data_IF_489483815737
#
_entry.id   IF_489483815737
#
_cell.length_a   1.000
_cell.length_b   1.000
_cell.length_c   1.000
_cell.angle_alpha   90.00
_cell.angle_beta   90.00
_cell.angle_gamma   90.00
#
_symmetry.space_group_name_H-M   'P 1'
#
loop_
_entity.id
_entity.type
_entity.pdbx_description
1 polymer ?
#
# COMPACT_ATOMS: atom_id res chain seq x y z
N UNK A 1 -1.71 8.51 4.85
CA UNK A 1 -1.03 7.13 5.10
C UNK A 1 -0.61 7.08 4.18
N UNK A 2 0.54 6.61 3.74
CA UNK A 2 1.28 6.31 2.76
C UNK A 2 2.35 5.40 2.95
N UNK A 3 2.04 4.19 1.72
CA UNK A 3 2.43 2.79 2.12
C UNK A 3 2.66 2.12 0.84
N UNK A 4 2.65 0.85 0.38
CA UNK A 4 3.06 -0.06 -0.47
C UNK A 4 1.86 0.12 -1.81
N UNK A 5 0.95 0.46 -1.42
CA UNK A 5 -0.60 0.13 -2.13
C UNK A 5 -0.75 1.38 -2.92
N UNK A 6 0.31 2.14 -2.64
CA UNK A 6 0.47 3.71 -3.66
C UNK A 6 1.03 2.77 -5.05
N UNK A 7 1.97 1.69 -5.10
CA UNK A 7 2.71 0.98 -6.16
C UNK A 7 1.89 0.27 -6.71
N UNK A 8 0.40 -0.16 -6.34
CA UNK A 8 -0.42 -0.86 -7.46
C UNK A 8 -1.54 0.32 -8.44
N UNK A 9 -1.77 1.59 -7.09
CA UNK A 9 -2.75 2.35 -8.10
C UNK A 9 -2.05 2.56 -9.64
N UNK A 10 -1.05 2.86 -10.27
CA UNK A 10 -0.93 3.01 -11.64
C UNK A 10 -1.31 1.93 -12.47
N UNK A 11 -0.90 0.35 -11.71
CA UNK A 11 -1.39 -0.53 -12.85
C UNK A 11 -2.83 -1.12 -12.51
N UNK A 12 -3.78 -0.54 -11.37
CA UNK A 12 -5.21 -0.50 -11.45
C UNK A 12 -6.32 0.50 -12.42
N UNK A 13 -5.24 1.38 -12.29
CA UNK A 13 -5.03 2.78 -12.86
C UNK A 13 -5.58 2.53 -14.51
N UNK A 14 -4.76 1.62 -14.84
CA UNK A 14 -4.41 1.00 -16.15
C UNK A 14 -5.86 0.12 -16.62
N UNK A 15 -5.91 -0.71 -16.04
CA UNK A 15 -6.95 -1.40 -15.97
C UNK A 15 -8.21 -0.73 -15.91
N UNK A 16 -8.45 -0.12 -14.93
CA UNK A 16 -10.02 -0.02 -15.25
C UNK A 16 -10.56 1.71 -15.63
N UNK A 17 -9.30 2.25 -16.42
CA UNK A 17 -9.51 3.41 -17.15
C UNK A 17 -9.21 4.59 -16.31
N UNK A 18 -8.75 5.93 -16.78
CA UNK A 18 -8.94 6.82 -16.45
C UNK A 18 -10.16 7.79 -15.86
N UNK A 19 -10.96 7.06 -16.70
CA UNK A 19 -12.61 8.38 -16.16
C UNK A 19 -13.22 7.03 -14.70
N UNK A 20 -13.27 5.71 -14.49
CA UNK A 20 -13.68 4.99 -13.58
C UNK A 20 -13.05 5.00 -12.70
N UNK A 21 -11.80 4.86 -13.02
CA UNK A 21 -10.54 5.28 -12.01
C UNK A 21 -10.35 6.42 -11.05
N UNK A 22 -10.41 7.36 -11.82
CA UNK A 22 -10.42 8.67 -10.69
C UNK A 22 -11.86 9.38 -10.19
N UNK A 23 -12.98 8.69 -10.61
CA UNK A 23 -14.15 8.67 -9.90
C UNK A 23 -14.10 7.53 -8.77
N UNK A 24 -13.47 6.45 -8.60
CA UNK A 24 -13.07 5.37 -7.35
C UNK A 24 -12.25 6.34 -6.39
N UNK A 25 -11.24 6.81 -7.03
CA UNK A 25 -10.14 7.65 -6.25
C UNK A 25 -10.83 8.70 -5.36
N UNK A 26 -11.46 9.63 -6.15
CA UNK A 26 -12.07 10.46 -5.44
C UNK A 26 -13.23 9.95 -4.54
N UNK A 27 -14.08 8.83 -4.74
CA UNK A 27 -15.20 8.77 -3.88
C UNK A 27 -14.38 7.95 -2.74
N UNK A 28 -13.35 6.85 -2.89
CA UNK A 28 -12.78 6.50 -2.06
C UNK A 28 -12.15 7.46 -0.95
N UNK A 29 -11.59 8.88 -1.61
CA UNK A 29 -11.26 9.76 -0.62
C UNK A 29 -12.34 10.25 0.24
N UNK A 30 -13.39 10.63 -0.24
CA UNK A 30 -14.32 11.34 0.28
C UNK A 30 -15.02 10.52 1.40
N UNK A 31 -14.48 9.01 1.16
CA UNK A 31 -15.53 7.75 2.06
C UNK A 31 -14.12 7.64 3.33
N UNK A 32 -13.01 7.93 2.90
CA UNK A 32 -11.98 8.10 4.32
C UNK A 32 -11.74 9.21 4.90
N UNK A 33 -11.90 10.38 4.33
CA UNK A 33 -12.33 11.50 5.18
C UNK A 33 -13.33 11.39 5.92
N UNK A 34 -14.18 11.44 5.78
CA UNK A 34 -15.67 10.93 6.29
C UNK A 34 -15.46 9.76 7.68
N UNK A 35 -15.16 8.64 7.38
CA UNK A 35 -14.70 7.82 8.44
C UNK A 35 -13.60 8.35 9.50
N UNK A 36 -12.51 9.21 8.72
CA UNK A 36 -11.29 9.85 9.91
C UNK A 36 -12.14 10.47 10.64
N UNK A 37 -13.35 11.77 10.25
CA UNK A 37 -14.25 12.00 11.14
C UNK A 37 -14.44 11.96 11.99
N UNK A 38 -15.33 10.91 11.57
CA UNK A 38 -16.20 10.06 12.38
C UNK A 38 -15.06 9.37 14.01
N UNK A 39 -14.22 8.93 13.71
CA UNK A 39 -13.06 8.52 14.22
C UNK A 39 -12.76 8.93 15.43
N UNK A 40 -12.05 10.62 14.64
CA UNK A 40 -12.38 11.76 15.62
C UNK A 40 -13.20 11.87 16.95
N UNK A 41 -13.87 12.57 16.11
CA UNK A 41 -15.81 12.82 17.14
C UNK A 41 -15.87 11.13 18.07
N UNK A 42 -15.40 10.45 17.88
CA UNK A 42 -16.00 9.07 18.54
C UNK A 42 -14.99 8.53 19.60
N UNK A 43 -13.45 9.59 19.51
CA UNK A 43 -12.55 9.26 20.53
C UNK A 43 -12.48 10.03 21.96
N UNK A 44 -13.36 11.28 21.76
CA UNK A 44 -13.87 11.80 22.77
C UNK A 44 -15.16 11.62 23.12
N UNK A 45 -16.67 10.46 22.82
CA UNK A 45 -18.03 10.58 22.73
C UNK A 45 -18.25 10.79 23.86
N UNK A 46 -17.33 10.00 24.82
CA UNK A 46 -18.24 10.58 26.56
C UNK A 46 -17.30 11.30 27.42
N UNK A 47 -17.61 12.29 27.82
CA UNK A 47 -15.99 13.33 28.69
C UNK A 47 -15.51 13.00 29.74
N UNK A 48 -14.12 12.69 29.93
CA UNK A 48 -13.63 12.05 30.38
C UNK A 48 -13.23 10.47 29.96
N UNK A 49 -13.47 9.98 29.25
CA UNK A 49 -13.02 8.88 28.50
C UNK A 49 -12.57 8.92 26.70
N UNK A 50 -11.26 8.29 27.00
CA UNK A 50 -10.98 8.74 25.29
C UNK A 50 -10.69 6.84 25.18
N UNK A 51 -11.38 6.99 23.76
CA UNK A 51 -11.12 5.64 23.59
C UNK A 51 -10.22 5.10 22.49
N UNK A 52 -8.95 5.04 23.08
CA UNK A 52 -7.40 4.97 21.92
C UNK A 52 -7.61 3.60 20.30
N UNK A 53 -8.67 2.73 21.07
CA UNK A 53 -8.40 1.68 20.52
C UNK A 53 -9.95 1.01 19.54
N UNK A 54 -9.97 0.42 18.43
CA UNK A 54 -11.01 -0.04 18.14
C UNK A 54 -11.98 -1.49 18.17
N UNK A 55 -11.36 -1.87 19.41
CA UNK A 55 -12.22 -2.78 20.29
C UNK A 55 -12.77 -2.00 21.26
N UNK A 56 -12.33 -0.87 21.81
CA UNK A 56 -12.94 -0.48 23.30
C UNK A 56 -14.03 0.53 22.36
N UNK A 57 -13.76 1.13 21.28
CA UNK A 57 -14.60 1.64 20.61
C UNK A 57 -16.53 0.53 19.76
N UNK A 58 -15.53 -0.52 19.38
CA UNK A 58 -16.51 -1.40 19.29
C UNK A 58 -17.39 -2.05 20.69
N UNK A 59 -16.89 -2.16 21.58
CA UNK A 59 -17.57 -2.53 23.00
C UNK A 59 -18.43 -1.69 23.19
N UNK A 60 -18.50 -0.13 23.16
CA UNK A 60 -19.00 1.04 23.74
C UNK A 60 -20.27 1.16 22.52
N UNK A 61 -20.08 0.58 21.44
CA UNK A 61 -21.45 1.21 20.26
C UNK A 61 -22.04 -0.23 20.21
N UNK A 62 -21.37 -1.80 20.38
CA UNK A 62 -22.22 -3.12 19.84
C UNK A 62 -22.19 -3.88 21.24
N UNK A 63 -22.25 -3.22 22.76
CA UNK A 63 -21.69 -4.03 23.75
C UNK A 63 -20.64 -4.95 23.98
N UNK A 64 -20.48 -4.76 25.66
CA UNK A 64 -18.88 -5.50 25.72
C UNK A 64 -18.58 -7.02 24.79
N UNK A 65 -19.26 -7.75 24.46
CA UNK A 65 -18.96 -9.24 24.06
C UNK A 65 -19.24 -9.06 22.46
N UNK A 66 -20.25 -8.63 21.53
CA UNK A 66 -20.05 -8.02 20.71
C UNK A 66 -19.48 -7.31 19.87
N UNK A 67 -19.12 -6.43 20.36
CA UNK A 67 -18.19 -5.54 19.70
C UNK A 67 -16.81 -6.02 19.77
N UNK A 68 -16.00 -6.97 20.87
CA UNK A 68 -14.65 -7.37 20.68
C UNK A 68 -15.13 -8.56 19.47
N UNK A 69 -16.02 -9.51 19.49
CA UNK A 69 -16.17 -10.61 18.86
C UNK A 69 -16.26 -9.89 16.78
N UNK A 70 -16.85 -9.04 17.09
CA UNK A 70 -16.56 -8.16 15.19
C UNK A 70 -15.49 -7.30 15.01
N UNK A 71 -15.57 -6.50 15.92
CA UNK A 71 -13.94 -5.92 15.27
C UNK A 71 -12.55 -6.61 15.12
N UNK A 72 -12.60 -7.55 16.58
CA UNK A 72 -11.53 -7.94 16.55
C UNK A 72 -10.64 -8.77 15.62
N UNK A 73 -11.72 -9.46 15.15
CA UNK A 73 -11.61 -10.89 13.57
C UNK A 73 -11.03 -9.76 12.81
N UNK A 74 -12.07 -8.52 12.51
CA UNK A 74 -11.57 -7.95 11.19
C UNK A 74 -10.63 -7.48 11.49
N UNK A 75 -10.17 -6.58 12.30
CA UNK A 75 -9.05 -5.82 12.78
C UNK A 75 -7.42 -6.88 12.21
N UNK A 76 -7.45 -8.17 13.05
CA UNK A 76 -6.99 -9.41 12.44
C UNK A 76 -6.89 -9.36 11.59
N UNK A 77 -7.49 -9.64 10.82
CA UNK A 77 -7.37 -10.09 8.97
C UNK A 77 -6.72 -9.23 8.46
N UNK A 78 -7.11 -7.84 8.55
CA UNK A 78 -6.37 -6.77 8.30
C UNK A 78 -5.32 -6.99 8.31
N UNK A 79 -4.61 -6.88 9.19
CA UNK A 79 -3.26 -6.68 9.90
C UNK A 79 -2.30 -7.66 9.39
N UNK A 80 -2.50 -9.22 9.51
CA UNK A 80 -2.04 -10.46 8.88
C UNK A 80 -1.69 -9.89 7.38
N UNK A 81 -3.05 -9.87 6.48
CA UNK A 81 -2.89 -9.72 5.45
C UNK A 81 -2.38 -8.58 4.94
N UNK A 82 -2.39 -7.64 5.37
CA UNK A 82 -0.95 -6.75 4.83
C UNK A 82 0.16 -7.15 5.56
N UNK A 83 0.62 -7.27 6.69
CA UNK A 83 1.39 -7.89 6.54
C UNK A 83 2.07 -9.03 5.81
N UNK A 84 1.62 -10.13 4.96
CA UNK A 84 1.87 -11.15 3.99
C UNK A 84 2.43 -10.26 2.84
N UNK A 85 1.53 -9.58 2.60
CA UNK A 85 1.81 -8.47 1.39
C UNK A 85 2.68 -7.80 1.21
N UNK A 86 3.42 -7.26 2.63
CA UNK A 86 4.36 -6.53 2.50
C UNK A 86 5.64 -7.42 2.88
N UNK A 87 5.71 -8.64 3.21
CA UNK A 87 6.97 -9.96 2.96
C UNK A 87 6.94 -10.43 1.28
N UNK A 88 5.65 -10.25 0.87
CA UNK A 88 6.35 -11.01 -0.38
C UNK A 88 6.78 -9.64 -1.45
N UNK A 89 5.66 -8.51 -1.12
CA UNK A 89 6.41 -7.53 -1.69
C UNK A 89 7.69 -7.00 -1.30
N UNK A 90 8.35 -6.91 -0.31
CA UNK A 90 9.79 -6.59 0.18
C UNK A 90 10.76 -7.66 -0.40
N UNK A 91 10.51 -9.05 -0.69
CA UNK A 91 11.14 -9.91 -1.12
C UNK A 91 11.07 -10.24 -2.47
N UNK A 92 10.26 -9.85 -3.08
CA UNK A 92 10.44 -9.28 -4.62
C UNK A 92 11.28 -8.40 -4.69
N UNK A 93 11.09 -6.95 -4.02
CA UNK A 93 11.59 -6.09 -3.85
C UNK A 93 13.46 -5.99 -3.88
N UNK A 94 13.86 -7.07 -3.10
CA UNK A 94 15.46 -7.71 -2.57
C UNK A 94 15.21 -8.75 -4.06
N UNK A 95 14.83 -9.03 -4.73
CA UNK A 95 15.09 -9.93 -5.97
C UNK A 95 15.60 -9.15 -7.11
N UNK A 96 14.37 -8.28 -7.27
CA UNK A 96 14.56 -7.31 -8.71
C UNK A 96 15.98 -6.41 -8.15
N UNK A 97 16.60 -6.09 -7.23
CA UNK A 97 17.99 -5.33 -6.93
C UNK A 97 18.91 -6.09 -7.31
N UNK A 98 19.29 -7.54 -6.76
CA UNK A 98 19.92 -8.72 -6.52
C UNK A 98 19.79 -8.89 -8.64
N UNK A 99 18.76 -8.65 -9.12
CA UNK A 99 18.98 -8.86 -10.42
C UNK A 99 19.59 -8.13 -11.21
N UNK A 100 19.41 -6.87 -10.61
CA UNK A 100 20.27 -5.25 -11.57
C UNK A 100 21.38 -5.76 -11.15
N UNK A 101 21.85 -5.71 -10.51
CA UNK A 101 23.10 -5.95 -9.89
C UNK A 101 24.02 -7.08 -10.97
N UNK A 102 23.25 -8.44 -10.77
CA UNK A 102 24.29 -9.76 -11.49
C UNK A 102 23.53 -9.12 -13.01
N UNK A 103 23.09 -8.22 -13.40
CA UNK A 103 23.21 -8.05 -15.51
C UNK A 103 24.57 -7.85 -15.03
N UNK A 104 24.67 -6.93 -14.23
CA UNK A 104 26.65 -6.46 -14.75
C UNK A 104 27.58 -7.55 -14.51
N UNK A 105 27.34 -8.85 -14.20
CA UNK A 105 28.40 -9.94 -13.75
C UNK A 105 27.55 -11.27 -14.59
N UNK A 106 28.75 -11.86 -15.16
CA UNK A 106 28.08 -12.89 -16.08
C UNK A 106 28.01 -14.18 -15.05
N UNK A 107 28.56 -14.21 -13.89
CA UNK A 107 28.04 -15.88 -13.05
C UNK A 107 27.09 -15.47 -12.13
N UNK A 108 25.75 -15.13 -12.41
CA UNK A 108 24.62 -15.44 -11.34
C UNK A 108 23.68 -16.14 -11.14
N UNK A 109 23.68 -16.93 -10.89
CA UNK A 109 22.66 -17.96 -10.54
C UNK A 109 21.22 -17.54 -9.90
N UNK A 110 20.00 -17.64 -10.67
CA UNK A 110 18.63 -17.35 -10.68
C UNK A 110 18.34 -18.26 -8.81
N UNK A 111 17.85 -17.16 -8.20
CA UNK A 111 18.02 -17.66 -6.54
C UNK A 111 15.98 -17.39 -7.03
N UNK A 112 15.54 -18.64 -6.07
CA UNK A 112 14.38 -18.27 -6.07
C UNK A 112 13.74 -17.28 -5.25
N UNK A 113 12.58 -16.76 -5.52
CA UNK A 113 11.72 -15.76 -4.76
C UNK A 113 11.57 -15.79 -3.49
N UNK A 114 11.44 -17.24 -2.87
CA UNK A 114 11.19 -17.38 -1.53
C UNK A 114 12.37 -17.59 -0.67
N UNK A 115 13.57 -17.31 -1.17
CA UNK A 115 14.83 -16.95 -0.57
C UNK A 115 14.76 -15.42 -0.22
N UNK A 116 14.88 -14.64 -0.98
CA UNK A 116 14.71 -13.65 -1.02
C UNK A 116 13.13 -13.19 0.58
N UNK A 117 12.54 -13.28 0.35
CA UNK A 117 11.30 -13.04 1.22
C UNK A 117 11.69 -14.05 2.30
N UNK A 118 12.77 -15.28 2.48
CA UNK A 118 12.86 -15.41 3.85
C UNK A 118 13.85 -14.28 4.80
N UNK A 119 14.78 -14.00 3.69
CA UNK A 119 15.93 -12.68 3.91
C UNK A 119 15.31 -11.64 4.41
N UNK A 120 14.01 -11.15 3.93
CA UNK A 120 13.36 -9.86 4.60
C UNK A 120 12.74 -10.04 5.74
N UNK A 121 12.47 -11.27 5.82
CA UNK A 121 11.81 -12.01 7.30
C UNK A 121 12.95 -11.85 8.34
N UNK A 122 13.96 -12.71 8.22
CA UNK A 122 14.60 -12.90 9.28
C UNK A 122 15.01 -10.92 9.47
N UNK A 123 15.17 -10.14 8.88
CA UNK A 123 15.31 -8.74 9.26
C UNK A 123 14.25 -8.70 9.98
N UNK A 124 13.16 -8.78 9.69
CA UNK A 124 11.82 -8.36 10.71
C UNK A 124 11.67 -8.66 12.00
N UNK A 125 12.17 -10.17 12.19
CA UNK A 125 12.01 -11.27 13.12
C UNK A 125 13.19 -10.17 14.06
N UNK A 126 13.92 -9.74 13.60
CA UNK A 126 15.57 -9.19 14.18
C UNK A 126 14.77 -7.33 14.71
N UNK A 127 14.06 -7.06 14.14
CA UNK A 127 13.25 -5.55 14.11
C UNK A 127 12.48 -5.74 15.35
N UNK A 128 11.38 -7.01 15.79
CA UNK A 128 10.47 -7.53 16.18
C UNK A 128 11.05 -7.56 18.00
N UNK A 129 12.29 -7.90 17.90
CA UNK A 129 12.74 -7.88 19.37
C UNK A 129 13.68 -6.45 19.94
N UNK A 130 13.38 -5.74 18.93
CA UNK A 130 13.61 -4.22 19.65
C UNK A 130 12.37 -3.62 20.15
N UNK A 131 12.23 -3.52 21.59
CA UNK A 131 11.58 -3.32 22.61
C UNK A 131 10.87 -1.86 22.48
N UNK A 132 12.01 -1.00 22.10
CA UNK A 132 12.04 0.46 22.14
C UNK A 132 10.88 1.26 21.20
N UNK A 133 10.06 1.83 21.01
CA UNK A 133 9.27 2.65 20.74
C UNK A 133 10.17 3.98 20.21
N UNK A 134 11.37 4.60 20.45
CA UNK A 134 12.52 5.61 19.89
C UNK A 134 12.90 5.13 18.46
N UNK A 135 13.62 3.74 18.33
CA UNK A 135 13.99 2.91 18.01
C UNK A 135 12.90 2.75 16.27
N UNK A 136 12.04 2.43 16.32
CA UNK A 136 10.64 2.70 15.26
C UNK A 136 10.51 4.07 15.10
N UNK A 137 10.79 5.07 15.46
CA UNK A 137 10.74 6.38 15.02
C UNK A 137 11.67 6.90 14.02
N UNK A 138 12.54 6.17 14.17
CA UNK A 138 13.70 6.27 12.98
C UNK A 138 13.26 5.89 11.71
N UNK A 139 13.17 4.50 12.06
CA UNK A 139 12.58 3.93 10.53
C UNK A 139 10.83 4.39 10.34
N UNK A 140 10.55 4.77 10.91
CA UNK A 140 8.90 5.56 10.51
C UNK A 140 9.50 7.08 9.56
N UNK A 141 10.44 8.08 10.30
CA UNK A 141 11.52 8.88 9.77
C UNK A 141 11.93 8.45 7.96
N UNK A 142 12.85 7.42 8.34
CA UNK A 142 13.24 6.69 7.00
C UNK A 142 12.05 6.51 5.92
N UNK A 143 11.26 5.48 6.57
CA UNK A 143 10.00 5.55 5.46
C UNK A 143 9.04 6.93 5.17
N UNK A 144 9.17 7.96 5.41
CA UNK A 144 8.56 8.88 5.19
C UNK A 144 9.51 9.98 4.55
N UNK A 145 11.26 10.30 4.47
CA UNK A 145 11.84 10.23 3.30
C UNK A 145 11.96 9.43 2.39
N UNK A 146 11.58 8.57 2.08
CA UNK A 146 11.57 7.05 1.20
C UNK A 146 10.36 7.69 0.26
N UNK A 147 9.05 7.91 0.76
CA UNK A 147 8.03 8.28 0.37
C UNK A 147 7.96 9.57 -0.52
N UNK A 148 8.67 10.19 0.32
CA UNK A 148 8.76 11.92 -0.34
C UNK A 148 9.45 11.41 -1.61
N UNK A 149 10.50 10.63 -1.39
CA UNK A 149 11.74 10.85 -2.63
C UNK A 149 10.87 9.90 -3.72
N UNK A 150 10.45 8.91 -3.53
CA UNK A 150 9.13 8.25 -4.47
C UNK A 150 8.76 9.26 -5.26
N UNK A 151 7.21 9.84 -4.41
CA UNK A 151 6.78 10.72 -4.78
C UNK A 151 7.41 11.90 -5.54
N UNK A 152 8.68 12.63 -5.69
CA UNK A 152 9.43 13.21 -6.19
C UNK A 152 9.70 13.12 -7.53
N UNK A 153 10.28 11.64 -7.50
CA UNK A 153 10.62 11.23 -8.81
C UNK A 153 9.66 10.89 -9.07
N UNK A 154 8.61 10.23 -8.79
CA UNK A 154 7.33 10.46 -10.00
C UNK A 154 6.65 11.05 -10.54
N UNK A 155 6.92 12.55 -9.83
CA UNK A 155 6.10 13.77 -10.52
C UNK A 155 7.44 13.82 -11.19
N UNK A 156 8.74 14.59 -11.26
CA UNK A 156 9.23 14.54 -11.81
C UNK A 156 9.28 14.14 -13.31
N UNK A 157 9.53 12.56 -13.27
CA UNK A 157 9.37 11.78 -14.36
C UNK A 157 8.21 11.83 -14.91
N UNK A 158 6.71 12.13 -15.10
CA UNK A 158 5.87 12.30 -15.34
C UNK A 158 6.04 13.87 -16.05
N UNK A 159 6.38 14.75 -15.43
CA UNK A 159 6.65 16.45 -16.26
C UNK A 159 7.86 16.00 -17.07
N UNK A 160 8.97 15.39 -16.79
CA UNK A 160 9.54 15.14 -17.84
C UNK A 160 8.91 14.03 -19.14
N UNK A 161 8.54 13.48 -18.45
CA UNK A 161 7.78 12.92 -20.01
C UNK A 161 6.61 13.15 -20.80
N UNK A 162 6.31 14.24 -20.24
CA UNK A 162 5.64 15.63 -21.24
C UNK A 162 6.55 16.40 -21.79
N UNK A 163 7.14 16.64 -21.16
CA UNK A 163 7.93 17.47 -21.86
C UNK A 163 8.60 16.81 -23.18
N UNK A 164 9.01 15.84 -22.57
CA UNK A 164 10.05 15.32 -24.32
C UNK A 164 8.47 14.04 -25.14
N UNK A 165 7.60 13.81 -24.61
CA UNK A 165 6.46 13.15 -25.59
C UNK A 165 5.47 14.53 -26.32
N UNK A 166 5.98 15.45 -26.29
CA UNK A 166 5.48 16.54 -26.68
C UNK A 166 5.93 16.60 -28.48
N UNK A 167 7.07 16.09 -28.63
CA UNK A 167 7.93 16.02 -29.89
C UNK A 167 7.23 14.58 -30.50
N UNK A 168 7.00 13.72 -30.19
CA UNK A 168 6.32 12.07 -30.71
C UNK A 168 5.52 10.79 -30.08
N UNK A 169 4.61 11.49 -29.04
CA UNK A 169 4.41 10.15 -28.83
C UNK A 169 2.67 10.64 -28.02
N UNK A 170 1.66 10.79 -28.87
CA UNK A 170 0.42 10.82 -27.86
C UNK A 170 0.20 10.00 -26.96
N UNK A 171 0.03 10.48 -25.49
CA UNK A 171 -0.29 9.62 -24.19
C UNK A 171 -2.15 9.02 -24.40
N UNK A 172 -1.68 7.92 -25.05
CA UNK A 172 -3.38 7.37 -24.86
C UNK A 172 -3.96 7.51 -23.37
N UNK A 173 -5.33 7.67 -23.06
CA UNK A 173 -5.84 7.53 -22.03
C UNK A 173 -6.79 6.42 -21.77
N UNK A 174 -6.88 5.94 -22.82
CA UNK A 174 -7.31 4.81 -23.33
C UNK A 174 -7.59 3.69 -22.67
N UNK A 175 -8.40 2.32 -22.29
CA UNK A 175 -8.05 1.25 -21.81
C UNK A 175 -7.10 0.74 -22.65
N UNK A 176 -6.02 -0.52 -21.85
CA UNK A 176 -5.14 -1.40 -22.19
C UNK A 176 -6.05 -2.28 -23.25
N UNK A 177 -7.02 -2.74 -23.10
CA UNK A 177 -7.78 -3.92 -23.76
C UNK A 177 -8.37 -3.09 -24.89
N UNK A 178 -8.47 -4.22 -26.08
CA UNK A 178 -8.62 -3.46 -27.24
C UNK A 178 -10.23 -3.99 -27.78
N UNK A 179 -10.81 -4.76 -26.71
CA UNK A 179 -11.97 -5.36 -27.12
C UNK A 179 -13.08 -5.11 -25.99
N UNK A 180 -14.16 -5.18 -26.22
CA UNK A 180 -15.27 -4.27 -25.03
C UNK A 180 -15.51 -5.62 -24.32
N UNK A 181 -15.35 -6.99 -24.58
CA UNK A 181 -15.02 -7.94 -23.59
C UNK A 181 -13.85 -7.94 -22.66
N UNK A 182 -12.88 -7.42 -23.49
CA UNK A 182 -11.57 -7.49 -22.64
C UNK A 182 -11.90 -6.56 -21.34
N UNK A 183 -12.43 -5.59 -21.87
CA UNK A 183 -12.28 -3.90 -21.05
C UNK A 183 -13.32 -4.05 -19.99
N UNK A 184 -14.52 -5.24 -20.06
CA UNK A 184 -15.17 -5.58 -19.13
C UNK A 184 -14.56 -6.83 -18.02
N UNK A 185 -14.09 -7.70 -18.80
CA UNK A 185 -13.35 -8.79 -17.86
C UNK A 185 -11.92 -9.05 -17.17
N UNK A 186 -10.96 -7.94 -17.83
CA UNK A 186 -9.79 -7.32 -17.74
C UNK A 186 -9.77 -7.62 -15.85
N UNK A 187 -10.75 -7.17 -15.34
CA UNK A 187 -10.56 -6.74 -13.79
C UNK A 187 -10.72 -8.59 -13.01
N UNK A 188 -11.16 -9.49 -13.71
CA UNK A 188 -11.52 -10.85 -13.30
C UNK A 188 -10.11 -12.17 -13.50
N UNK A 189 -9.23 -11.63 -14.38
CA UNK A 189 -7.91 -12.38 -14.44
C UNK A 189 -6.79 -11.80 -13.68
N UNK A 190 -5.91 -12.37 -13.54
CA UNK A 190 -4.85 -12.19 -12.96
C UNK A 190 -3.23 -12.44 -14.09
#
# INVERSE_FOLDING_TARGET
MVGAGVLSLPSAMASLGWGPGVVILVLSWIITLYTLWQMVEMHEMVPGKRFDRYHELGQHAFGEKLGLWIVVPQQLICEVGVDIVYMVTGGKSLQKIHDLVCQHRKDCKNIKTTYFIMIFASVHFVLSHLPNFNAISGISLAAAIMSLSYSTIAWVASVDKRVHNHVDVAVEYGYKASTSAGNVFNFSMP
#
